data_IF_944156895544
#
_entry.id   IF_944156895544
#
_cell.length_a   1.000
_cell.length_b   1.000
_cell.length_c   1.000
_cell.angle_alpha   90.00
_cell.angle_beta   90.00
_cell.angle_gamma   90.00
#
_symmetry.space_group_name_H-M   'P 1'
#
loop_
_entity.id
_entity.type
_entity.pdbx_description
1 polymer ?
#
# COMPACT_ATOMS: atom_id res chain seq x y z
N UNK A 1 -21.44 2.34 32.41
CA UNK A 1 -20.98 2.82 31.19
C UNK A 1 -21.68 2.21 30.24
N UNK A 2 -22.06 2.90 29.33
CA UNK A 2 -23.05 2.36 28.08
C UNK A 2 -22.50 1.36 26.94
N UNK A 3 -22.67 0.52 26.70
CA UNK A 3 -22.48 -0.43 25.74
C UNK A 3 -22.47 0.08 24.45
N UNK A 4 -23.66 1.20 24.01
CA UNK A 4 -23.68 1.99 22.86
C UNK A 4 -22.49 2.88 22.78
N UNK A 5 -21.92 3.73 23.66
CA UNK A 5 -20.76 4.88 22.89
C UNK A 5 -19.54 4.06 22.93
N UNK A 6 -19.18 2.84 23.37
CA UNK A 6 -18.13 1.85 22.80
C UNK A 6 -18.37 1.51 21.45
N UNK A 7 -19.76 1.31 21.10
CA UNK A 7 -19.93 0.76 19.84
C UNK A 7 -19.78 2.02 18.61
N UNK A 8 -20.50 3.28 19.02
CA UNK A 8 -20.07 4.29 18.61
C UNK A 8 -18.55 4.82 18.12
N UNK A 9 -17.67 4.54 19.19
CA UNK A 9 -16.77 4.90 19.16
C UNK A 9 -15.62 3.88 18.02
N UNK A 10 -16.21 2.53 18.15
CA UNK A 10 -15.43 1.73 17.23
C UNK A 10 -15.85 1.90 15.68
N UNK A 11 -17.15 2.16 15.66
CA UNK A 11 -17.49 2.71 14.17
C UNK A 11 -16.82 3.79 13.72
N UNK A 12 -16.69 4.60 14.16
CA UNK A 12 -16.40 5.94 14.38
C UNK A 12 -14.93 5.53 13.73
N UNK A 13 -14.11 4.69 14.55
CA UNK A 13 -12.43 5.16 14.20
C UNK A 13 -12.83 3.67 13.01
N UNK A 14 -13.39 2.76 12.80
CA UNK A 14 -13.56 2.00 11.34
C UNK A 14 -13.78 2.73 10.25
N UNK A 15 -14.40 3.75 10.37
CA UNK A 15 -14.84 4.99 9.26
C UNK A 15 -13.74 5.71 8.74
N UNK A 16 -12.70 6.45 10.08
CA UNK A 16 -11.81 6.92 9.64
C UNK A 16 -10.80 5.94 8.75
N UNK A 17 -10.43 4.77 9.14
CA UNK A 17 -9.78 3.96 8.66
C UNK A 17 -9.45 3.36 7.09
N UNK A 18 -10.62 3.78 6.72
CA UNK A 18 -11.47 3.15 5.64
C UNK A 18 -11.28 3.98 5.07
N UNK A 19 -11.49 5.33 5.13
CA UNK A 19 -11.08 6.87 4.41
C UNK A 19 -9.39 6.65 4.34
N UNK A 20 -9.10 6.73 5.58
CA UNK A 20 -7.62 6.28 5.05
C UNK A 20 -7.22 5.77 4.14
N UNK A 21 -7.52 4.43 4.08
CA UNK A 21 -7.27 3.41 3.56
C UNK A 21 -7.46 3.29 1.46
N UNK A 22 -8.97 4.37 1.21
CA UNK A 22 -9.32 4.51 0.15
C UNK A 22 -9.08 5.90 -0.08
N UNK A 23 -8.74 6.85 0.12
CA UNK A 23 -7.45 8.26 -0.08
C UNK A 23 -6.03 7.67 -0.46
N UNK A 24 -5.91 6.47 0.11
CA UNK A 24 -4.49 5.57 0.45
C UNK A 24 -3.71 6.56 -1.20
N UNK A 25 -2.56 6.50 -0.92
CA UNK A 25 -1.55 7.30 -2.05
C UNK A 25 -0.56 7.10 -1.81
N UNK A 26 0.68 6.81 -2.59
CA UNK A 26 2.15 6.82 -2.54
C UNK A 26 2.77 8.10 -2.60
N UNK A 27 3.41 8.77 -1.29
CA UNK A 27 3.60 9.76 -1.43
C UNK A 27 4.91 10.36 -2.48
N UNK A 28 4.91 11.60 -2.79
CA UNK A 28 6.22 12.16 -3.40
C UNK A 28 7.50 11.58 -2.68
N UNK A 29 8.46 11.30 -3.89
CA UNK A 29 9.71 10.87 -3.41
C UNK A 29 9.77 9.58 -2.17
N UNK A 30 8.50 9.00 -1.85
CA UNK A 30 8.54 7.65 -1.29
C UNK A 30 9.10 6.29 -2.01
N UNK A 31 9.62 5.87 -1.01
CA UNK A 31 10.50 4.70 -1.30
C UNK A 31 8.69 3.64 -1.12
N UNK A 32 8.75 2.40 -1.88
CA UNK A 32 7.77 1.32 -2.07
C UNK A 32 7.78 0.73 -0.71
N UNK A 33 9.05 0.56 -0.12
CA UNK A 33 9.22 -0.33 1.19
C UNK A 33 8.28 0.77 2.33
N UNK A 34 8.99 2.32 2.27
CA UNK A 34 7.80 3.33 3.20
C UNK A 34 6.34 3.04 2.56
N UNK A 35 5.52 3.05 1.73
CA UNK A 35 4.63 2.93 1.00
C UNK A 35 4.11 2.16 1.99
N UNK A 36 4.19 0.50 1.59
CA UNK A 36 3.99 -0.70 1.96
C UNK A 36 3.74 -0.62 3.48
N UNK A 37 5.12 -0.32 4.43
CA UNK A 37 4.80 -0.12 5.79
C UNK A 37 3.36 0.59 6.51
N UNK A 38 3.16 2.00 5.58
CA UNK A 38 1.91 2.34 5.83
C UNK A 38 0.81 1.83 5.47
N UNK A 39 0.79 1.47 4.69
CA UNK A 39 -0.36 0.77 3.70
C UNK A 39 -1.00 -0.49 4.98
N UNK A 40 0.20 -1.74 5.35
CA UNK A 40 0.13 -2.59 6.48
C UNK A 40 -0.46 -2.11 7.61
N UNK A 41 -0.12 -1.25 8.20
CA UNK A 41 -0.37 -0.05 9.15
C UNK A 41 -2.09 -0.14 9.14
N UNK A 42 -2.75 0.53 8.46
CA UNK A 42 -4.27 0.68 7.85
C UNK A 42 -4.73 -0.75 8.11
N UNK A 43 -4.09 -1.76 7.18
CA UNK A 43 -4.95 -2.94 6.97
C UNK A 43 -4.71 -3.72 8.65
N UNK A 44 -3.19 -3.55 9.40
CA UNK A 44 -3.60 -4.35 10.55
C UNK A 44 -4.51 -3.75 11.77
N UNK A 45 -4.92 -2.36 11.10
CA UNK A 45 -5.56 -1.11 12.32
C UNK A 45 -7.33 -1.72 12.18
N UNK A 46 -7.43 -1.83 10.99
CA UNK A 46 -9.00 -2.31 10.26
C UNK A 46 -9.20 -3.98 10.87
N UNK A 47 -8.17 -4.77 10.71
CA UNK A 47 -8.10 -6.20 10.50
C UNK A 47 -8.55 -5.93 12.59
N UNK A 48 -7.60 -5.46 13.17
CA UNK A 48 -7.85 -5.23 15.12
C UNK A 48 -9.49 -4.99 15.50
N UNK A 49 -10.17 -5.01 14.53
CA UNK A 49 -11.82 -4.03 14.00
C UNK A 49 -12.52 -4.66 13.87
N UNK A 50 -11.94 -6.39 13.39
CA UNK A 50 -12.76 -7.63 12.56
C UNK A 50 -13.09 -6.57 10.84
N UNK A 51 -12.62 -5.81 10.18
CA UNK A 51 -12.45 -5.03 8.98
C UNK A 51 -11.38 -6.31 8.14
N UNK A 52 -11.45 -7.42 7.78
CA UNK A 52 -10.45 -7.47 6.59
C UNK A 52 -10.46 -7.02 5.10
N UNK A 53 -9.30 -7.43 4.42
CA UNK A 53 -9.65 -7.15 3.02
C UNK A 53 -8.80 -8.41 2.84
N UNK A 54 -8.84 -9.01 1.82
CA UNK A 54 -8.77 -10.30 0.97
C UNK A 54 -7.28 -9.34 0.55
N UNK A 55 -5.94 -11.11 -0.21
CA UNK A 55 -5.21 -10.45 -0.57
C UNK A 55 -5.02 -9.86 -1.60
N UNK A 56 -5.80 -10.47 -2.75
CA UNK A 56 -6.43 -9.72 -4.14
C UNK A 56 -6.71 -8.66 -4.19
N UNK A 57 -7.43 -8.02 -3.08
CA UNK A 57 -8.23 -6.71 -2.76
C UNK A 57 -6.94 -5.50 -2.77
N UNK A 58 -5.92 -5.73 -1.73
CA UNK A 58 -4.90 -5.37 -0.70
C UNK A 58 -3.78 -5.67 -2.33
N UNK A 59 -3.62 -6.52 -3.54
CA UNK A 59 -2.37 -6.19 -4.50
C UNK A 59 -3.35 -5.33 -4.93
N UNK A 60 -4.39 -5.23 -5.73
CA UNK A 60 -4.77 -4.38 -6.50
C UNK A 60 -4.73 -3.00 -5.67
N UNK A 61 -5.27 -2.41 -4.61
CA UNK A 61 -4.63 -1.49 -3.94
C UNK A 61 -3.99 -1.24 -3.93
N UNK A 62 -2.64 -1.72 -3.47
CA UNK A 62 -1.43 -1.06 -4.29
C UNK A 62 -1.24 -0.45 -5.24
N UNK A 63 -1.44 -1.38 -6.29
CA UNK A 63 -1.33 -1.22 -7.52
C UNK A 63 -1.96 0.29 -8.04
N UNK A 64 -3.04 0.33 -7.86
CA UNK A 64 -3.66 1.58 -7.96
C UNK A 64 -3.25 2.72 -7.20
N UNK A 65 -2.36 2.47 -6.48
CA UNK A 65 -1.65 3.55 -5.10
C UNK A 65 -0.55 4.30 -6.10
N UNK A 66 0.24 3.39 -6.73
CA UNK A 66 0.99 3.56 -7.13
C UNK A 66 1.36 5.74 -8.60
N UNK A 67 2.31 5.90 -8.35
CA UNK A 67 2.11 7.03 -9.34
C UNK A 67 2.17 6.90 -10.78
N UNK A 68 1.67 7.85 -11.61
CA UNK A 68 1.62 7.24 -12.81
C UNK A 68 3.02 6.71 -13.65
N UNK A 69 3.92 7.40 -13.25
CA UNK A 69 5.29 7.18 -13.31
C UNK A 69 5.47 5.19 -13.44
N UNK A 70 4.90 4.53 -12.56
CA UNK A 70 4.85 3.13 -12.84
C UNK A 70 3.99 2.65 -13.34
N UNK A 71 3.30 3.19 -14.89
CA UNK A 71 1.88 2.79 -15.25
C UNK A 71 2.72 1.43 -15.98
N UNK A 72 3.47 1.88 -17.16
CA UNK A 72 4.54 0.56 -17.55
C UNK A 72 4.88 -0.74 -16.40
N UNK A 73 5.54 -0.39 -15.27
CA UNK A 73 5.30 -1.86 -14.77
C UNK A 73 4.08 -2.21 -13.86
N UNK A 74 3.19 -1.65 -14.11
CA UNK A 74 2.03 -2.02 -13.22
C UNK A 74 1.27 -2.84 -14.33
N UNK A 75 1.14 -2.31 -15.47
CA UNK A 75 0.78 -3.16 -16.97
C UNK A 75 1.02 -4.49 -16.98
N UNK A 76 2.54 -4.18 -17.10
CA UNK A 76 3.49 -5.50 -17.15
C UNK A 76 3.13 -6.52 -16.21
N UNK A 77 2.56 -5.88 -15.21
CA UNK A 77 2.20 -7.33 -14.04
C UNK A 77 0.96 -7.74 -14.03
N UNK A 78 -0.36 -6.74 -14.37
CA UNK A 78 -1.50 -6.83 -15.09
C UNK A 78 -1.85 -8.00 -16.31
N UNK A 79 -0.68 -7.96 -16.85
CA UNK A 79 -0.70 -9.23 -18.11
C UNK A 79 0.02 -10.36 -18.03
N UNK A 80 0.99 -9.95 -16.81
CA UNK A 80 1.90 -11.68 -16.91
C UNK A 80 1.59 -12.28 -15.33
N UNK A 81 0.77 -11.67 -14.67
CA UNK A 81 0.29 -12.26 -13.44
C UNK A 81 -0.95 -12.42 -13.19
N UNK A 82 -1.69 -13.80 -12.43
CA UNK A 82 -3.09 -13.47 -12.25
C UNK A 82 -3.33 -13.01 -10.51
N UNK A 83 -3.59 -11.43 -10.52
CA UNK A 83 -3.77 -10.65 -9.44
C UNK A 83 -4.93 -11.47 -8.27
N UNK A 84 -5.52 -12.38 -8.26
CA UNK A 84 -6.24 -12.85 -7.65
C UNK A 84 -5.82 -13.95 -6.64
N UNK A 85 -4.70 -14.51 -7.11
CA UNK A 85 -3.90 -15.52 -6.59
C UNK A 85 -2.23 -14.64 -6.01
N UNK A 86 -1.84 -13.70 -7.01
CA UNK A 86 -0.27 -13.13 -6.30
C UNK A 86 -0.35 -12.68 -4.99
N UNK A 87 0.55 -13.22 -4.36
CA UNK A 87 1.04 -13.09 -3.17
C UNK A 87 1.94 -11.89 -3.19
N UNK A 88 1.37 -10.81 -1.94
CA UNK A 88 1.93 -9.80 -1.65
C UNK A 88 3.24 -9.41 -1.45
N UNK A 89 3.66 -10.60 -1.40
CA UNK A 89 5.39 -10.65 -0.94
C UNK A 89 6.32 -10.36 -2.71
N UNK A 90 5.55 -11.19 -3.45
CA UNK A 90 5.87 -11.05 -4.72
C UNK A 90 5.69 -9.80 -5.28
N UNK A 91 4.70 -9.38 -4.95
CA UNK A 91 4.37 -8.06 -5.66
C UNK A 91 5.22 -7.12 -4.97
N UNK A 92 5.59 -7.21 -4.05
CA UNK A 92 6.49 -5.91 -3.00
C UNK A 92 7.71 -6.24 -3.89
N UNK A 93 8.26 -7.45 -3.57
CA UNK A 93 9.81 -7.62 -4.56
C UNK A 93 9.64 -7.27 -6.37
N UNK A 94 9.10 -7.44 -6.91
CA UNK A 94 8.87 -6.54 -7.61
C UNK A 94 8.88 -5.36 -7.95
N UNK A 95 7.93 -4.88 -7.39
CA UNK A 95 8.27 -3.34 -6.92
C UNK A 95 9.56 -2.71 -7.07
N UNK A 96 10.24 -2.91 -6.06
CA UNK A 96 11.45 -3.00 -5.35
C UNK A 96 12.25 -2.84 -5.95
N UNK A 97 12.47 -4.27 -6.97
CA UNK A 97 13.33 -4.43 -7.49
C UNK A 97 13.46 -3.12 -8.92
N UNK A 98 12.31 -2.80 -9.36
CA UNK A 98 12.29 -1.39 -10.20
C UNK A 98 12.70 -0.48 -9.36
N UNK A 99 12.39 0.15 -8.44
CA UNK A 99 13.11 0.92 -7.67
C UNK A 99 15.06 1.06 -7.25
N UNK A 100 14.94 -0.16 -7.22
CA UNK A 100 16.87 0.11 -7.40
C UNK A 100 17.62 0.95 -7.92
N UNK A 101 17.23 0.88 -9.43
CA UNK A 101 18.17 2.21 -10.24
C UNK A 101 17.84 3.42 -9.71
N UNK A 102 16.39 3.73 -8.89
CA UNK A 102 16.31 4.82 -8.54
C UNK A 102 17.22 5.40 -7.32
N UNK A 103 17.17 4.55 -6.43
CA UNK A 103 17.97 4.31 -5.52
C UNK A 103 19.56 5.12 -5.75
N UNK A 104 20.13 4.28 -6.46
CA UNK A 104 21.58 4.39 -6.66
C UNK A 104 21.78 5.65 -7.26
N UNK A 105 20.94 6.37 -8.05
CA UNK A 105 20.97 7.83 -8.52
C UNK A 105 20.93 8.79 -7.35
N UNK A 106 20.37 8.56 -6.41
CA UNK A 106 20.54 9.57 -5.48
C UNK A 106 21.07 9.67 -4.45
N UNK A 107 21.84 8.44 -4.46
CA UNK A 107 23.20 8.22 -3.69
C UNK A 107 24.18 8.66 -4.33
N UNK A 108 24.40 8.77 -5.71
CA UNK A 108 25.52 9.24 -6.23
C UNK A 108 25.64 11.00 -6.41
N UNK A 109 24.55 11.67 -6.65
CA UNK A 109 24.13 13.10 -6.75
C UNK A 109 24.63 13.55 -5.03
N UNK A 110 24.00 12.66 -4.03
CA UNK A 110 24.43 13.57 -2.30
C UNK A 110 25.89 13.22 -2.01
N UNK A 111 26.65 12.56 -3.17
CA UNK A 111 27.78 12.18 -2.65
C UNK A 111 29.24 13.51 -3.72
N UNK A 112 28.44 14.16 -4.75
CA UNK A 112 29.14 14.94 -5.45
C UNK A 112 29.01 16.53 -5.38
N UNK A 113 27.92 16.68 -4.04
CA UNK A 113 27.97 17.96 -3.13
C UNK A 113 28.75 17.76 -2.18
#
# INVERSE_FOLDING_TARGET
VTYEGINQVKEAKISMLVHDYEIFTMNENEYIKSMFSRFTNIINALQALDKTYSNSEMVRKILRCLPKSWMPKVTAIEEAKNLNILPLEDLLRSLMTHELPKQKKHDEEEKEK
#
